data_IF_261849131466
#
_entry.id   IF_261849131466
#
_cell.length_a   1.000
_cell.length_b   1.000
_cell.length_c   1.000
_cell.angle_alpha   90.00
_cell.angle_beta   90.00
_cell.angle_gamma   90.00
#
_symmetry.space_group_name_H-M   'P 1'
#
loop_
_entity.id
_entity.type
_entity.pdbx_description
1 polymer ?
#
# COMPACT_ATOMS: atom_id res chain seq x y z
N UNK A 1 -18.85 -21.17 8.13
CA UNK A 1 -17.37 -20.42 8.20
C UNK A 1 -16.77 -20.65 6.70
N UNK A 2 -16.80 -20.07 5.67
CA UNK A 2 -15.82 -20.49 4.51
C UNK A 2 -14.58 -20.03 4.24
N UNK A 3 -13.46 -21.27 4.04
CA UNK A 3 -12.35 -20.81 4.06
C UNK A 3 -12.18 -21.11 2.43
N UNK A 4 -11.86 -19.61 1.82
CA UNK A 4 -10.94 -19.62 0.53
C UNK A 4 -9.06 -20.27 0.38
N UNK A 5 -9.63 -21.33 -0.41
CA UNK A 5 -8.28 -22.33 -0.75
C UNK A 5 -7.86 -21.32 -1.90
N UNK A 6 -6.56 -21.03 -2.27
CA UNK A 6 -5.57 -20.72 -3.46
C UNK A 6 -4.37 -22.06 -3.46
N UNK A 7 -4.23 -21.72 -4.46
CA UNK A 7 -2.74 -22.77 -5.07
C UNK A 7 -1.31 -22.62 -4.09
N UNK A 8 -1.63 -21.40 -3.19
CA UNK A 8 -0.22 -21.05 -2.55
C UNK A 8 -0.11 -21.20 -0.64
N UNK A 9 -1.36 -22.32 -0.63
CA UNK A 9 -1.95 -22.77 0.88
C UNK A 9 -2.86 -21.70 1.46
N UNK A 10 -2.88 -21.78 2.49
CA UNK A 10 -3.93 -21.13 3.65
C UNK A 10 -3.12 -19.76 3.66
N UNK A 11 -3.50 -18.46 2.74
CA UNK A 11 -3.47 -17.25 2.50
C UNK A 11 -4.61 -17.13 3.30
N UNK A 12 -4.04 -16.57 4.81
CA UNK A 12 -5.07 -16.44 5.99
C UNK A 12 -6.02 -15.01 6.06
N UNK A 13 -6.80 -15.39 5.88
CA UNK A 13 -7.44 -14.33 5.87
C UNK A 13 -7.79 -13.60 7.80
N UNK A 14 -6.91 -14.81 8.87
CA UNK A 14 -6.16 -14.99 9.68
C UNK A 14 -5.31 -13.80 10.00
N UNK A 15 -4.17 -13.12 9.06
CA UNK A 15 -3.30 -12.17 8.87
C UNK A 15 -3.79 -10.88 8.55
N UNK A 16 -4.53 -10.35 7.83
CA UNK A 16 -5.17 -9.40 7.57
C UNK A 16 -6.27 -9.15 8.60
N UNK A 17 -6.85 -10.09 9.52
CA UNK A 17 -7.61 -9.79 10.51
C UNK A 17 -6.51 -9.16 11.55
N UNK A 18 -5.83 -9.98 11.85
CA UNK A 18 -4.98 -10.20 13.52
C UNK A 18 -4.29 -8.36 13.21
N UNK A 19 -3.83 -8.17 11.88
CA UNK A 19 -3.48 -6.47 11.36
C UNK A 19 -4.61 -5.76 11.62
N UNK A 20 -5.88 -5.80 11.25
CA UNK A 20 -6.89 -5.11 11.25
C UNK A 20 -7.34 -4.54 12.85
N UNK A 21 -6.86 -6.10 13.57
CA UNK A 21 -7.08 -5.90 15.11
C UNK A 21 -6.37 -5.28 15.73
N UNK A 22 -4.74 -5.56 15.51
CA UNK A 22 -3.84 -4.73 15.75
C UNK A 22 -3.81 -3.23 15.68
N UNK A 23 -4.11 -3.19 14.64
CA UNK A 23 -4.67 -1.67 14.36
C UNK A 23 -5.36 -0.82 15.44
N UNK A 24 -6.88 -1.41 14.96
CA UNK A 24 -7.75 -0.80 16.12
C UNK A 24 -7.11 -1.01 17.53
N UNK A 25 -6.51 -2.22 18.35
CA UNK A 25 -6.77 -2.36 19.76
C UNK A 25 -5.16 -1.31 20.02
N UNK A 26 -4.33 -1.21 19.10
CA UNK A 26 -3.57 0.01 19.22
C UNK A 26 -3.64 1.28 18.78
N UNK A 27 -4.48 1.99 17.99
CA UNK A 27 -4.94 3.22 17.49
C UNK A 27 -4.08 3.50 16.80
N UNK A 28 -3.19 2.98 15.92
CA UNK A 28 -2.26 2.78 14.81
C UNK A 28 -2.97 2.84 13.32
N UNK A 29 -2.39 3.26 12.36
CA UNK A 29 -2.22 3.03 10.81
C UNK A 29 -1.58 1.83 11.01
N UNK A 30 -1.83 0.41 10.37
CA UNK A 30 -1.10 -0.27 9.71
C UNK A 30 -1.62 -0.87 8.64
N UNK A 31 -0.59 -0.68 7.70
CA UNK A 31 -0.87 -1.31 6.03
C UNK A 31 -0.12 -2.19 5.17
N UNK A 32 -0.48 -2.63 4.19
CA UNK A 32 0.69 -3.49 3.56
C UNK A 32 1.94 -2.34 3.23
N UNK A 33 3.16 -2.83 3.10
CA UNK A 33 4.12 -2.26 2.25
C UNK A 33 4.04 -1.97 1.16
N UNK A 34 5.30 -0.74 0.79
CA UNK A 34 4.63 -0.62 -0.63
C UNK A 34 4.98 -0.90 -1.63
N UNK A 35 6.36 -2.36 -1.36
CA UNK A 35 5.92 -3.51 -2.12
C UNK A 35 5.27 -4.72 -2.36
N UNK A 36 4.54 -4.89 -1.62
CA UNK A 36 3.18 -5.67 -1.95
C UNK A 36 1.85 -4.81 -1.75
N UNK A 37 1.84 -3.66 -1.54
CA UNK A 37 1.28 -2.44 -2.40
C UNK A 37 1.35 -2.66 -4.01
N UNK A 38 2.26 -2.26 -4.77
CA UNK A 38 2.92 -2.64 -5.97
C UNK A 38 2.57 -3.84 -6.63
N UNK A 39 2.86 -4.77 -6.05
CA UNK A 39 2.17 -6.20 -5.88
C UNK A 39 0.64 -6.63 -6.17
N UNK A 40 -0.46 -5.94 -5.05
CA UNK A 40 -1.32 -6.18 -5.27
C UNK A 40 -2.11 -5.51 -6.62
N UNK A 41 -1.71 -4.40 -7.12
CA UNK A 41 -1.93 -3.17 -8.19
C UNK A 41 -1.01 -4.13 -9.74
N UNK A 42 -0.45 -5.04 -10.09
CA UNK A 42 -0.10 -5.82 -10.86
C UNK A 42 1.21 -4.37 -11.47
N UNK A 43 1.79 -3.98 -10.29
CA UNK A 43 3.19 -2.75 -10.55
C UNK A 43 4.07 -3.44 -10.70
N UNK A 44 4.28 -4.68 -9.97
CA UNK A 44 5.75 -5.22 -9.41
C UNK A 44 5.17 -6.55 -9.66
N UNK A 45 6.02 -7.55 -10.16
CA UNK A 45 5.98 -9.00 -9.76
C UNK A 45 7.19 -9.71 -9.17
N UNK A 46 7.93 -8.89 -8.40
CA UNK A 46 8.86 -9.30 -7.40
C UNK A 46 8.53 -9.34 -5.99
N UNK A 47 8.38 -10.83 -6.30
CA UNK A 47 7.51 -11.38 -4.47
C UNK A 47 8.42 -11.14 -3.64
N UNK A 48 8.36 -10.17 -2.69
CA UNK A 48 9.46 -10.65 -1.25
C UNK A 48 9.13 -9.89 -0.07
N UNK A 49 8.89 -10.69 0.75
CA UNK A 49 8.12 -10.68 2.40
C UNK A 49 7.13 -10.05 2.60
N UNK A 50 5.87 -11.29 2.36
CA UNK A 50 4.62 -10.82 3.34
C UNK A 50 4.47 -10.96 4.78
N UNK A 51 5.68 -10.67 5.48
CA UNK A 51 5.64 -10.29 6.56
C UNK A 51 5.92 -8.70 6.94
N UNK A 52 6.25 -8.49 6.21
CA UNK A 52 6.32 -6.74 6.27
C UNK A 52 5.41 -5.80 6.13
N UNK A 53 4.98 -4.82 7.39
CA UNK A 53 3.75 -4.28 7.53
C UNK A 53 4.39 -2.49 7.19
N UNK A 54 3.92 -1.63 7.14
CA UNK A 54 3.91 -0.49 7.45
C UNK A 54 3.51 0.37 8.27
N UNK A 55 3.54 0.80 9.76
CA UNK A 55 2.67 1.63 11.04
C UNK A 55 2.84 2.66 10.95
N UNK A 56 2.10 3.71 11.75
CA UNK A 56 2.39 5.03 11.83
C UNK A 56 2.87 5.30 13.81
N UNK A 57 3.23 3.42 14.45
CA UNK A 57 3.04 3.42 15.75
C UNK A 57 4.95 2.96 15.27
N UNK A 58 5.39 2.71 16.62
CA UNK A 58 6.94 2.16 16.38
C UNK A 58 7.11 0.85 16.15
N UNK A 59 7.98 0.89 15.48
CA UNK A 59 8.98 -0.96 14.93
C UNK A 59 8.65 -1.59 15.76
N UNK A 60 8.01 -2.36 14.93
CA UNK A 60 7.78 -4.26 15.88
C UNK A 60 8.18 -5.14 15.17
N UNK A 61 8.24 -5.91 15.66
CA UNK A 61 8.41 -7.91 15.21
C UNK A 61 7.35 -8.49 16.21
N UNK A 62 6.01 -8.66 15.66
CA UNK A 62 5.18 -10.07 15.91
C UNK A 62 5.62 -11.41 15.80
N UNK A 63 5.90 -11.91 16.63
CA UNK A 63 5.70 -13.64 16.47
C UNK A 63 5.00 -13.97 16.74
N UNK A 64 4.26 -15.10 15.86
CA UNK A 64 3.18 -16.19 16.26
C UNK A 64 3.68 -17.62 15.65
N UNK A 65 3.71 -18.48 16.58
CA UNK A 65 4.46 -19.67 16.20
C UNK A 65 5.64 -19.49 15.39
N UNK A 66 5.45 -20.03 14.40
CA UNK A 66 7.03 -19.55 13.33
C UNK A 66 6.90 -18.41 12.04
N UNK A 67 6.16 -18.47 11.69
CA UNK A 67 6.11 -16.43 11.40
C UNK A 67 5.63 -15.55 12.09
N UNK A 68 7.14 -14.62 11.76
CA UNK A 68 7.20 -13.65 12.30
C UNK A 68 6.25 -12.04 11.40
N UNK A 69 5.45 -11.25 11.61
CA UNK A 69 5.22 -9.97 10.87
C UNK A 69 6.19 -8.46 11.88
N UNK A 70 6.70 -8.22 10.55
CA UNK A 70 7.17 -6.80 10.95
C UNK A 70 6.70 -5.33 10.63
N UNK A 71 6.68 -4.98 11.75
CA UNK A 71 6.14 -3.62 11.46
C UNK A 71 7.05 -2.55 11.32
N UNK A 72 7.31 -1.70 10.17
CA UNK A 72 8.05 -0.71 10.17
C UNK A 72 7.82 0.62 10.43
N UNK A 73 7.70 1.55 11.26
CA UNK A 73 7.64 2.99 11.25
C UNK A 73 7.83 3.47 10.10
N UNK A 74 6.80 3.99 9.42
CA UNK A 74 6.74 5.39 8.15
C UNK A 74 6.21 6.55 8.80
N UNK A 75 6.21 7.46 7.99
CA UNK A 75 5.89 8.81 8.00
C UNK A 75 4.44 8.69 8.01
N UNK A 76 3.49 9.56 8.54
CA UNK A 76 1.90 9.03 8.48
C UNK A 76 1.28 9.34 6.75
N UNK A 77 2.01 10.45 6.02
CA UNK A 77 1.97 10.87 4.30
C UNK A 77 1.71 9.79 4.00
N UNK A 78 2.76 8.50 3.95
CA UNK A 78 3.03 7.56 3.52
C UNK A 78 1.80 6.47 3.81
N UNK A 79 1.13 6.54 4.36
CA UNK A 79 -0.04 5.54 5.13
C UNK A 79 -1.58 6.09 4.89
N UNK A 80 -1.19 7.75 4.65
CA UNK A 80 -2.81 8.17 3.74
C UNK A 80 -3.43 7.02 3.40
N UNK A 81 -5.02 7.27 3.26
CA UNK A 81 -5.75 6.84 3.03
C UNK A 81 -5.68 5.43 2.88
N UNK A 82 -5.44 4.29 4.30
CA UNK A 82 -5.18 3.12 4.38
C UNK A 82 -5.95 2.32 3.82
N UNK A 83 -7.42 2.49 4.12
CA UNK A 83 -8.02 0.96 3.00
C UNK A 83 -8.74 2.15 2.48
N UNK A 84 -7.80 2.25 1.58
CA UNK A 84 -8.44 2.55 0.20
C UNK A 84 -7.79 2.45 -0.85
N UNK A 85 -7.87 2.00 -2.18
CA UNK A 85 -7.01 1.98 -3.50
C UNK A 85 -6.24 3.27 -3.88
N UNK A 86 -6.73 3.89 -3.41
CA UNK A 86 -6.34 5.39 -3.52
C UNK A 86 -4.45 5.71 -3.00
N UNK A 87 -4.66 5.19 -1.42
CA UNK A 87 -3.34 4.58 -0.16
C UNK A 87 -2.52 3.88 -0.78
N UNK A 88 -3.22 2.82 -1.75
CA UNK A 88 -2.73 1.80 -1.86
C UNK A 88 -1.86 2.33 -3.14
N UNK A 89 -2.64 2.80 -4.11
CA UNK A 89 -1.52 3.35 -5.25
C UNK A 89 -0.13 4.13 -4.97
N UNK A 90 -0.24 5.36 -3.61
CA UNK A 90 0.58 6.40 -3.24
C UNK A 90 1.35 5.14 -2.81
N UNK A 91 0.86 4.08 -1.68
CA UNK A 91 1.88 3.05 -1.42
C UNK A 91 2.85 2.27 -2.47
N UNK A 92 2.25 1.87 -3.49
CA UNK A 92 3.26 1.44 -4.70
C UNK A 92 4.00 2.48 -5.43
N UNK A 93 3.93 3.43 -5.46
CA UNK A 93 4.61 4.63 -6.30
C UNK A 93 5.58 5.06 -4.96
N UNK A 94 5.66 5.25 -4.04
CA UNK A 94 6.50 5.15 -3.06
C UNK A 94 7.78 4.08 -3.21
N UNK A 95 7.19 2.97 -2.83
CA UNK A 95 8.17 1.77 -3.38
C UNK A 95 8.82 1.94 -4.43
N UNK A 96 8.41 2.13 -5.33
CA UNK A 96 9.00 2.73 -7.28
C UNK A 96 9.71 3.47 -6.53
N UNK A 97 9.65 4.57 -6.38
CA UNK A 97 10.83 5.82 -5.55
C UNK A 97 10.98 6.70 -6.57
N UNK A 98 12.03 7.20 -6.83
CA UNK A 98 12.23 8.67 -7.64
C UNK A 98 12.80 8.30 -8.71
N UNK A 99 14.00 7.27 -8.33
CA UNK A 99 14.47 6.94 -9.40
C UNK A 99 13.94 6.35 -10.44
N UNK A 100 13.01 5.82 -10.74
CA UNK A 100 12.42 5.24 -11.70
C UNK A 100 10.96 5.87 -12.56
N UNK A 101 11.21 7.14 -12.80
CA UNK A 101 10.08 8.38 -13.18
C UNK A 101 9.07 7.53 -14.15
N UNK A 102 9.75 6.71 -15.05
CA UNK A 102 9.02 6.42 -16.36
C UNK A 102 8.21 4.84 -15.92
N UNK A 103 8.45 4.03 -14.80
CA UNK A 103 7.76 3.02 -13.98
C UNK A 103 6.30 4.06 -13.77
N UNK A 104 6.93 5.48 -12.65
CA UNK A 104 5.54 6.00 -12.11
C UNK A 104 4.65 6.20 -13.06
N UNK A 105 5.04 6.75 -13.80
CA UNK A 105 4.15 7.38 -15.33
C UNK A 105 2.91 6.15 -15.90
N UNK A 106 3.80 4.99 -16.06
CA UNK A 106 3.40 3.72 -16.48
C UNK A 106 1.96 2.98 -15.46
N UNK A 107 2.45 3.26 -14.16
CA UNK A 107 1.70 2.73 -13.40
C UNK A 107 0.49 3.55 -13.19
N UNK A 108 0.67 4.79 -13.14
CA UNK A 108 -0.39 6.09 -12.88
C UNK A 108 -1.10 6.07 -14.32
N UNK A 109 -1.04 5.87 -15.44
CA UNK A 109 -1.67 5.94 -16.82
C UNK A 109 -2.17 4.29 -16.95
N UNK A 110 -1.69 2.99 -15.87
CA UNK A 110 -2.19 2.07 -16.13
C UNK A 110 -3.46 1.45 -14.83
N UNK A 111 -2.94 2.71 -13.54
CA UNK A 111 -4.10 2.06 -12.32
C UNK A 111 -5.02 3.17 -12.22
N UNK A 112 -4.49 4.32 -12.66
CA UNK A 112 -5.62 5.28 -11.68
C UNK A 112 -6.94 5.70 -13.11
N UNK A 113 -6.95 5.29 -14.23
CA UNK A 113 -8.46 4.93 -14.86
C UNK A 113 -9.11 3.56 -14.56
N UNK A 114 -8.29 2.93 -13.98
CA UNK A 114 -9.21 1.45 -12.70
C UNK A 114 -10.14 2.04 -11.75
N UNK A 115 -9.75 3.38 -10.94
CA UNK A 115 -10.37 3.64 -9.64
C UNK A 115 -11.45 4.03 -10.07
N UNK A 116 -12.52 3.59 -8.90
CA UNK A 116 -13.69 4.72 -8.74
C UNK A 116 -13.37 5.77 -8.33
N UNK A 117 -14.43 6.70 -8.87
CA UNK A 117 -14.05 8.23 -8.84
C UNK A 117 -14.14 9.05 -7.60
N UNK A 118 -14.21 8.72 -6.47
CA UNK A 118 -14.11 8.83 -5.16
C UNK A 118 -12.91 8.14 -5.01
N UNK A 119 -12.45 7.38 -5.24
CA UNK A 119 -10.73 6.98 -4.88
C UNK A 119 -9.90 7.97 -6.05
N UNK A 120 -10.22 8.37 -7.24
CA UNK A 120 -9.27 9.42 -8.16
C UNK A 120 -9.66 10.67 -7.22
N UNK A 121 -10.56 11.11 -6.53
CA UNK A 121 -10.25 11.94 -5.94
C UNK A 121 -9.79 12.23 -4.71
N UNK A 122 -9.79 11.38 -3.97
CA UNK A 122 -8.95 10.76 -2.77
C UNK A 122 -7.48 10.95 -3.35
N UNK A 123 -7.37 10.15 -4.26
CA UNK A 123 -5.48 10.50 -4.51
C UNK A 123 -5.40 11.64 -5.23
N UNK A 124 -6.30 12.19 -5.35
CA UNK A 124 -5.80 13.78 -5.66
C UNK A 124 -5.79 14.59 -4.81
N UNK A 125 -6.98 14.71 -3.70
CA UNK A 125 -6.02 15.15 -2.05
C UNK A 125 -5.06 14.79 -1.78
N UNK A 126 -4.37 13.52 -2.00
CA UNK A 126 -2.83 13.15 -1.46
C UNK A 126 -2.25 13.97 -1.73
N UNK A 127 -2.20 14.48 -2.94
CA UNK A 127 -0.52 15.11 -3.51
C UNK A 127 -0.55 16.61 -2.75
N UNK A 128 -1.25 16.98 -1.62
CA UNK A 128 -0.51 18.30 -1.13
C UNK A 128 0.16 17.59 -0.18
N UNK A 129 0.69 16.26 0.33
CA UNK A 129 1.66 15.74 1.28
C UNK A 129 2.57 14.54 0.42
N UNK A 130 2.45 14.66 -0.86
CA UNK A 130 3.89 14.11 -1.59
C UNK A 130 4.77 14.76 -2.01
N UNK A 131 6.02 14.58 -1.77
CA UNK A 131 7.12 14.61 -2.29
C UNK A 131 7.33 15.55 -3.66
N UNK A 132 7.70 16.52 -4.21
CA UNK A 132 7.79 16.70 -5.08
C UNK A 132 8.10 15.88 -6.29
N UNK A 133 8.83 14.86 -6.55
CA UNK A 133 9.55 13.81 -7.13
C UNK A 133 8.12 12.95 -7.64
N UNK A 134 7.46 13.22 -6.54
CA UNK A 134 5.86 12.06 -6.66
C UNK A 134 4.62 12.60 -7.34
N UNK A 135 4.68 14.40 -6.47
CA UNK A 135 3.46 15.24 -6.74
C UNK A 135 3.41 15.30 -8.72
N UNK A 136 4.42 15.75 -9.09
CA UNK A 136 4.82 16.21 -10.37
C UNK A 136 4.19 15.12 -11.19
N UNK A 137 4.65 14.25 -11.38
CA UNK A 137 4.16 12.71 -12.36
C UNK A 137 2.52 12.81 -12.04
N UNK A 138 2.31 12.53 -10.79
CA UNK A 138 0.96 12.49 -10.45
C UNK A 138 -0.51 13.42 -10.98
N UNK A 139 -0.08 14.84 -10.67
CA UNK A 139 -0.49 16.28 -11.36
C UNK A 139 -0.73 16.21 -12.77
N UNK A 140 0.56 15.73 -13.51
CA UNK A 140 0.20 15.26 -14.76
C UNK A 140 -0.67 14.15 -15.30
N UNK A 141 -0.59 13.27 -14.47
CA UNK A 141 -1.94 12.20 -15.49
C UNK A 141 -3.24 12.80 -14.48
N UNK A 142 -3.68 13.51 -13.45
CA UNK A 142 -4.80 13.94 -13.45
C UNK A 142 -5.29 15.22 -14.13
N UNK A 143 -4.15 15.90 -14.88
CA UNK A 143 -4.62 16.89 -15.71
C UNK A 143 -4.91 16.79 -17.11
N UNK A 144 -4.28 15.49 -17.87
CA UNK A 144 -4.61 15.15 -18.46
C UNK A 144 -5.74 13.78 -18.84
N UNK A 145 -6.58 13.62 -17.82
CA UNK A 145 -7.28 12.39 -17.41
C UNK A 145 -8.71 12.78 -17.83
#
# INVERSE_FOLDING_TARGET
MRTIETPYGRRAPYESQLIQALAKSWGEVIAPNGGAAANILGISEQNVVSSVYWTTGPNRTLRHGRRSIVLRHVPAWQLSAPDRPAGLLLRALIWLGPKFPQEIEQALEKVVPSLAANDQEEFASLQGVMPAWLAHPVSKCLAYG
#
